data_IF_388496134781
#
_entry.id   IF_388496134781
#
_cell.length_a   1.000
_cell.length_b   1.000
_cell.length_c   1.000
_cell.angle_alpha   90.00
_cell.angle_beta   90.00
_cell.angle_gamma   90.00
#
_symmetry.space_group_name_H-M   'P 1'
#
loop_
_entity.id
_entity.type
_entity.pdbx_description
1 polymer ?
#
# COMPACT_ATOMS: atom_id res chain seq x y z
N UNK A 1 -12.89 -6.11 3.37
CA UNK A 1 -13.27 -4.42 3.81
C UNK A 1 -12.98 -4.18 4.60
N UNK A 2 -12.28 -3.24 5.38
CA UNK A 2 -11.51 -2.60 6.78
C UNK A 2 -10.82 -3.35 7.08
N UNK A 3 -9.58 -3.86 6.78
CA UNK A 3 -8.54 -4.69 7.13
C UNK A 3 -8.14 -3.65 8.42
N UNK A 4 -7.39 -2.43 7.45
CA UNK A 4 -6.74 -1.51 8.67
C UNK A 4 -7.72 -1.45 10.05
N UNK A 5 -8.83 -1.48 10.47
CA UNK A 5 -9.75 -1.09 11.39
C UNK A 5 -9.63 -1.77 11.88
N UNK A 6 -10.12 -3.67 11.49
CA UNK A 6 -10.53 -4.48 12.03
C UNK A 6 -9.74 -5.64 12.65
N UNK A 7 -8.79 -5.03 11.90
CA UNK A 7 -7.47 -5.97 12.13
C UNK A 7 -6.32 -6.12 12.75
N UNK A 8 -5.78 -4.53 11.70
CA UNK A 8 -4.17 -4.08 12.04
C UNK A 8 -4.36 -3.42 13.18
N UNK A 9 -5.14 -2.26 13.38
CA UNK A 9 -5.55 -1.44 14.48
C UNK A 9 -5.63 -2.42 16.13
N UNK A 10 -6.13 -3.30 15.57
CA UNK A 10 -6.70 -4.18 16.87
C UNK A 10 -5.63 -5.24 16.89
N UNK A 11 -4.97 -5.34 16.21
CA UNK A 11 -3.54 -6.61 16.66
C UNK A 11 -2.21 -5.75 17.46
N UNK A 12 -2.17 -4.29 17.11
CA UNK A 12 -1.18 -3.22 17.08
C UNK A 12 -1.75 -2.81 19.00
N UNK A 13 -2.98 -2.20 18.78
CA UNK A 13 -3.80 -2.07 19.90
C UNK A 13 -3.59 -3.39 21.44
N UNK A 14 -3.58 -4.85 20.57
CA UNK A 14 -3.21 -5.69 22.06
C UNK A 14 -1.65 -6.05 22.16
N UNK A 15 -0.86 -5.51 21.12
CA UNK A 15 0.64 -5.73 21.18
C UNK A 15 1.38 -4.35 22.40
N UNK A 16 0.27 -3.43 22.66
CA UNK A 16 0.62 -2.32 23.31
C UNK A 16 0.89 -1.12 22.49
N UNK A 17 1.08 -1.12 21.25
CA UNK A 17 1.45 -0.39 20.27
C UNK A 17 0.55 1.13 20.62
N UNK A 18 0.66 2.39 20.68
CA UNK A 18 0.05 3.47 20.41
C UNK A 18 -0.59 3.66 19.21
N UNK A 19 -1.73 3.24 18.83
CA UNK A 19 -3.32 3.76 17.81
C UNK A 19 -3.61 4.42 17.23
N UNK A 20 -4.12 5.59 16.02
CA UNK A 20 -4.54 6.30 15.79
C UNK A 20 -5.46 5.70 14.40
N UNK A 21 -6.51 5.46 14.59
CA UNK A 21 -6.88 4.82 13.24
C UNK A 21 -7.68 6.19 12.79
N UNK A 22 -7.81 6.52 11.29
CA UNK A 22 -8.13 7.66 10.43
C UNK A 22 -8.71 6.53 9.21
N UNK A 23 -9.50 7.86 8.33
CA UNK A 23 -9.92 7.62 7.46
C UNK A 23 -8.87 7.85 6.58
N UNK A 24 -8.79 7.27 4.81
CA UNK A 24 -7.91 6.89 3.89
C UNK A 24 -7.02 8.32 2.99
N UNK A 25 -8.55 9.08 3.51
CA UNK A 25 -8.39 10.30 2.74
C UNK A 25 -7.83 11.37 3.46
N UNK A 26 -7.74 11.17 5.41
CA UNK A 26 -7.24 11.93 5.80
C UNK A 26 -5.28 12.00 6.22
N UNK A 27 -4.80 11.16 5.23
CA UNK A 27 -3.68 11.04 5.47
C UNK A 27 -2.59 12.18 4.91
N UNK A 28 -3.13 13.00 3.63
CA UNK A 28 -2.38 14.16 3.35
C UNK A 28 -2.61 15.19 4.44
N UNK A 29 -3.34 15.51 5.34
CA UNK A 29 -3.37 16.17 6.11
C UNK A 29 -2.26 16.30 7.42
N UNK A 30 -2.81 14.87 7.74
CA UNK A 30 -1.58 14.64 8.90
C UNK A 30 0.05 15.34 8.95
N UNK A 31 0.15 14.55 7.15
CA UNK A 31 1.71 15.10 6.13
C UNK A 31 2.13 15.94 6.55
N UNK A 32 1.01 17.02 6.54
CA UNK A 32 1.27 18.79 6.27
C UNK A 32 1.04 19.20 7.37
N UNK A 33 0.96 18.74 8.60
CA UNK A 33 1.18 19.22 9.82
C UNK A 33 2.00 18.40 10.55
N UNK A 34 3.55 17.70 9.48
CA UNK A 34 4.62 17.62 10.06
C UNK A 34 4.49 16.30 10.93
N UNK A 35 3.47 15.65 11.38
CA UNK A 35 3.19 14.38 12.58
C UNK A 35 3.19 13.01 11.76
N UNK A 36 3.72 12.99 10.87
CA UNK A 36 4.08 11.43 10.08
C UNK A 36 5.49 11.50 9.81
N UNK A 37 6.40 10.80 10.35
CA UNK A 37 7.80 11.06 10.44
C UNK A 37 8.29 9.65 9.15
N UNK A 38 7.90 8.51 8.66
CA UNK A 38 7.48 7.19 7.79
C UNK A 38 6.28 6.70 7.51
N UNK A 39 6.03 6.49 6.39
CA UNK A 39 5.14 5.91 5.68
C UNK A 39 5.61 4.29 5.94
N UNK A 40 4.84 3.07 6.37
CA UNK A 40 5.18 1.56 5.97
C UNK A 40 3.94 0.72 5.58
N UNK A 41 4.03 0.02 4.75
CA UNK A 41 3.17 -0.41 3.85
C UNK A 41 3.93 -1.87 3.26
N UNK A 42 2.36 -2.58 3.47
CA UNK A 42 2.70 -4.18 3.33
C UNK A 42 2.73 -4.28 1.43
N UNK A 43 3.27 -5.59 1.29
CA UNK A 43 3.21 -5.55 -0.28
C UNK A 43 2.87 -7.27 -0.50
N UNK A 44 1.36 -7.31 -1.41
CA UNK A 44 0.93 -8.12 -1.82
C UNK A 44 2.08 -9.34 -3.57
N UNK A 45 2.49 -7.90 -3.94
CA UNK A 45 3.75 -8.65 -4.85
C UNK A 45 4.63 -7.31 -5.32
N UNK A 46 5.83 -8.20 -5.55
CA UNK A 46 7.51 -6.65 -5.96
C UNK A 46 7.53 -7.42 -7.31
N UNK A 47 7.50 -6.87 -8.26
CA UNK A 47 8.49 -7.07 -9.48
C UNK A 47 9.88 -7.11 -9.18
N UNK A 48 11.08 -7.34 -10.03
CA UNK A 48 12.21 -7.60 -10.19
C UNK A 48 12.85 -5.61 -10.31
N UNK A 49 11.87 -5.33 -10.46
CA UNK A 49 12.69 -3.82 -10.43
C UNK A 49 12.39 -2.64 -9.44
N UNK A 50 11.48 -3.73 -8.41
CA UNK A 50 11.05 -2.42 -7.35
C UNK A 50 9.35 -2.28 -7.30
N UNK A 51 9.04 -2.27 -8.48
CA UNK A 51 7.70 -2.10 -8.53
C UNK A 51 6.63 -2.94 -7.70
N UNK A 52 5.87 -1.94 -6.66
CA UNK A 52 5.08 -2.96 -5.89
C UNK A 52 3.75 -3.08 -5.97
N UNK A 53 2.85 -3.96 -6.13
CA UNK A 53 1.65 -4.20 -6.05
C UNK A 53 1.22 -4.39 -4.19
N UNK A 54 0.16 -3.28 -3.76
CA UNK A 54 -0.45 -3.76 -2.91
C UNK A 54 -1.50 -2.87 -2.66
N UNK A 55 -2.68 -3.25 -1.52
CA UNK A 55 -3.81 -2.83 -0.88
C UNK A 55 -4.33 -1.99 -1.93
N UNK A 56 -5.27 -1.12 -2.78
CA UNK A 56 -5.75 -0.04 -3.39
C UNK A 56 -5.39 1.19 -2.10
N UNK A 57 -5.09 2.29 -2.93
CA UNK A 57 -4.80 3.44 -2.17
C UNK A 57 -3.27 3.40 -1.35
N UNK A 58 -2.58 2.33 -1.94
CA UNK A 58 -1.24 2.60 -1.64
C UNK A 58 -0.45 3.06 -2.48
N UNK A 59 -0.83 3.86 -3.57
CA UNK A 59 0.07 4.36 -4.86
C UNK A 59 -0.09 5.79 -4.36
N UNK A 60 -1.52 6.42 -3.97
CA UNK A 60 -1.99 7.86 -3.88
C UNK A 60 -1.07 7.91 -2.41
N UNK A 61 -0.80 7.22 -1.54
CA UNK A 61 -0.08 7.10 0.10
C UNK A 61 1.55 7.17 -0.54
N UNK A 62 2.29 6.75 -1.17
CA UNK A 62 3.22 6.89 -1.70
C UNK A 62 3.98 8.32 -2.57
N UNK A 63 2.35 8.80 -3.47
CA UNK A 63 2.55 10.23 -3.89
C UNK A 63 2.75 11.06 -2.79
N UNK A 64 1.65 11.06 -1.78
CA UNK A 64 1.80 12.06 -0.77
C UNK A 64 2.94 11.99 -0.23
N UNK A 65 3.15 10.96 0.27
CA UNK A 65 4.61 10.98 1.08
C UNK A 65 6.05 11.13 0.45
N UNK A 66 5.57 11.31 -0.77
CA UNK A 66 6.92 11.45 -1.87
C UNK A 66 6.55 13.68 -1.91
N UNK A 67 5.42 13.95 -1.74
CA UNK A 67 5.33 15.45 -2.25
C UNK A 67 5.76 15.68 -0.81
N UNK A 68 5.26 15.29 0.66
CA UNK A 68 5.88 15.40 1.88
C UNK A 68 7.26 15.79 2.04
N UNK A 69 8.30 14.56 1.50
CA UNK A 69 9.19 14.54 1.82
C UNK A 69 9.76 13.44 2.41
N UNK A 70 8.41 12.34 2.75
CA UNK A 70 8.23 11.58 4.17
C UNK A 70 8.95 9.78 3.65
N UNK A 71 10.02 9.65 3.86
CA UNK A 71 10.48 8.27 3.71
C UNK A 71 9.14 7.04 3.81
N UNK A 72 8.81 6.32 2.91
CA UNK A 72 7.92 5.33 2.11
C UNK A 72 8.53 3.84 2.08
N UNK A 73 8.10 3.02 2.72
CA UNK A 73 8.95 1.70 2.95
C UNK A 73 7.94 0.45 2.57
N UNK A 74 7.87 -0.06 1.14
CA UNK A 74 7.27 -1.70 1.62
C UNK A 74 8.28 -2.87 2.47
N UNK A 75 7.14 -3.43 3.21
CA UNK A 75 7.54 -4.12 4.22
C UNK A 75 7.09 -5.74 4.07
N UNK A 76 7.48 -6.83 3.46
CA UNK A 76 7.14 -8.05 3.02
C UNK A 76 8.18 -8.98 3.24
N UNK A 77 7.67 -10.20 2.93
CA UNK A 77 8.65 -12.10 2.89
C UNK A 77 9.68 -11.32 1.39
N UNK A 78 10.67 -12.11 1.50
CA UNK A 78 11.23 -12.40 0.42
C UNK A 78 9.97 -12.88 -0.40
N UNK A 79 9.83 -13.84 -0.38
CA UNK A 79 9.23 -14.71 -0.73
C UNK A 79 8.03 -13.59 -1.81
N UNK A 80 7.72 -12.98 -1.47
CA UNK A 80 6.80 -11.67 -2.09
C UNK A 80 6.93 -10.86 -3.42
N UNK A 81 8.92 -11.21 -3.46
CA UNK A 81 9.43 -10.75 -4.53
C UNK A 81 9.52 -11.65 -5.63
N UNK A 82 8.65 -11.39 -7.26
CA UNK A 82 8.50 -11.84 -8.18
C UNK A 82 10.12 -11.32 -9.29
N UNK A 83 10.58 -12.46 -8.98
CA UNK A 83 11.65 -11.87 -10.17
C UNK A 83 11.84 -12.36 -11.91
N UNK A 84 10.58 -13.07 -11.44
CA UNK A 84 9.76 -13.50 -13.15
C UNK A 84 9.10 -12.19 -13.80
N UNK A 85 8.36 -11.88 -13.05
CA UNK A 85 7.93 -10.47 -13.29
C UNK A 85 8.31 -9.15 -13.56
N UNK A 86 8.87 -8.33 -14.53
CA UNK A 86 9.72 -7.61 -14.68
C UNK A 86 9.77 -6.44 -14.20
N UNK A 87 8.12 -5.53 -14.63
CA UNK A 87 7.98 -4.27 -13.92
C UNK A 87 6.61 -4.84 -13.18
N UNK A 88 6.21 -3.40 -12.94
CA UNK A 88 4.49 -3.52 -12.32
C UNK A 88 3.72 -3.20 -13.41
N UNK A 89 4.03 -2.53 -14.42
CA UNK A 89 2.92 -2.94 -15.81
C UNK A 89 2.72 -4.64 -15.80
N UNK A 90 3.22 -5.56 -15.51
CA UNK A 90 2.81 -7.11 -16.12
C UNK A 90 2.49 -8.10 -14.82
N UNK A 91 2.38 -6.82 -14.12
CA UNK A 91 1.25 -7.80 -12.58
C UNK A 91 -0.22 -6.99 -12.79
N UNK A 92 -0.98 -8.70 -13.09
CA UNK A 92 -1.92 -8.33 -13.45
C UNK A 92 -3.10 -8.25 -11.91
N UNK A 93 -3.89 -6.97 -12.26
CA UNK A 93 -4.26 -6.74 -10.94
C UNK A 93 -6.22 -7.20 -11.23
N UNK A 94 -6.48 -7.88 -10.23
CA UNK A 94 -7.68 -8.92 -9.84
C UNK A 94 -9.14 -7.17 -9.91
N UNK A 95 -10.06 -7.35 -10.36
CA UNK A 95 -11.39 -6.18 -9.85
C UNK A 95 -11.99 -7.34 -9.48
N UNK A 96 -12.30 -6.59 -7.91
CA UNK A 96 -13.34 -7.27 -6.99
C UNK A 96 -14.68 -7.22 -7.11
N UNK A 97 -15.52 -7.56 -6.80
CA UNK A 97 -17.20 -7.76 -6.56
C UNK A 97 -17.85 -6.31 -6.10
N UNK A 98 -18.56 -6.00 -7.29
CA UNK A 98 -18.85 -4.32 -7.03
C UNK A 98 -19.52 -4.17 -6.20
N UNK A 99 -20.63 -4.94 -5.69
CA UNK A 99 -21.03 -4.82 -4.19
C UNK A 99 -20.36 -4.54 -2.75
N UNK A 100 -18.99 -4.77 -3.01
CA UNK A 100 -18.37 -4.33 -1.60
C UNK A 100 -18.21 -2.83 -1.50
N UNK A 101 -18.26 -1.78 -2.93
CA UNK A 101 -18.09 -0.74 -2.77
C UNK A 101 -19.67 0.32 -2.78
N UNK A 102 -20.24 -0.82 -3.63
CA UNK A 102 -22.19 -0.03 -3.74
C UNK A 102 -22.82 -1.63 -3.49
N UNK A 103 -23.67 -1.48 -2.63
CA UNK A 103 -24.02 -2.58 -2.14
C UNK A 103 -25.17 -2.99 -3.17
N UNK A 104 -26.42 -2.25 -3.32
CA UNK A 104 -27.20 -2.60 -4.50
C UNK A 104 -27.21 -1.78 -6.00
N UNK A 105 -26.91 -2.13 -7.08
CA UNK A 105 -26.56 -1.49 -8.18
C UNK A 105 -27.55 -0.16 -8.25
N UNK A 106 -27.10 0.87 -8.69
CA UNK A 106 -27.49 1.75 -8.89
C UNK A 106 -27.71 2.21 -10.50
N UNK A 107 -29.06 2.58 -11.63
CA UNK A 107 -28.99 2.73 -12.92
C UNK A 107 -28.31 3.55 -13.26
N UNK A 108 -27.23 3.32 -14.27
CA UNK A 108 -26.22 4.02 -14.73
C UNK A 108 -24.88 4.44 -14.25
N UNK A 109 -24.98 3.77 -12.81
CA UNK A 109 -23.46 3.67 -12.82
C UNK A 109 -22.67 2.64 -12.78
N UNK A 110 -21.31 2.69 -13.05
CA UNK A 110 -20.31 1.60 -13.04
C UNK A 110 -19.33 1.52 -12.36
N UNK A 111 -19.59 0.74 -10.98
CA UNK A 111 -18.60 0.52 -10.10
C UNK A 111 -16.87 -0.24 -10.56
N UNK A 112 -15.74 0.69 -9.98
CA UNK A 112 -14.67 0.28 -9.93
C UNK A 112 -13.77 -0.03 -9.19
N UNK A 113 -13.49 -1.62 -8.78
CA UNK A 113 -13.09 -2.04 -7.63
C UNK A 113 -11.83 -3.07 -7.86
N UNK A 114 -10.45 -2.58 -8.18
CA UNK A 114 -9.74 -3.08 -8.37
C UNK A 114 -8.92 -3.53 -6.57
N UNK A 115 -8.15 -4.83 -6.63
CA UNK A 115 -7.82 -5.40 -5.60
C UNK A 115 -6.45 -4.46 -5.07
N UNK A 116 -5.95 -4.39 -6.21
CA UNK A 116 -4.37 -3.59 -5.62
C UNK A 116 -3.86 -2.41 -6.44
N UNK A 117 -3.43 -1.04 -6.15
CA UNK A 117 -2.84 -0.82 -7.10
C UNK A 117 -1.10 -0.41 -7.23
N UNK A 118 -0.50 -0.45 -8.32
CA UNK A 118 1.13 -0.63 -8.50
C UNK A 118 1.95 0.49 -8.09
N UNK A 119 2.89 0.98 -7.05
CA UNK A 119 3.53 2.23 -6.96
C UNK A 119 5.02 1.80 -6.99
N UNK A 120 5.02 2.60 -8.09
CA UNK A 120 6.21 2.72 -9.20
C UNK A 120 7.39 2.50 -8.00
N UNK A 121 8.42 1.96 -8.28
CA UNK A 121 9.75 1.96 -7.17
C UNK A 121 10.77 3.14 -6.96
N UNK A 122 10.28 4.06 -7.78
CA UNK A 122 10.90 5.89 -7.91
C UNK A 122 10.18 6.20 -6.76
N UNK A 123 8.72 5.64 -6.26
CA UNK A 123 8.53 6.25 -5.01
C UNK A 123 8.56 5.51 -3.59
N UNK A 124 9.56 4.30 -3.73
CA UNK A 124 10.03 3.67 -3.00
C UNK A 124 10.99 4.19 -2.11
N UNK A 125 11.16 4.21 -0.99
CA UNK A 125 12.69 4.60 -0.19
C UNK A 125 13.71 3.53 -0.09
N UNK A 126 12.20 2.10 0.46
CA UNK A 126 13.42 1.00 0.35
C UNK A 126 12.18 -0.43 0.70
N UNK A 127 12.57 -1.60 0.23
CA UNK A 127 12.04 -2.41 1.19
C UNK A 127 12.44 -3.23 2.00
N UNK A 128 12.12 -3.47 3.08
CA UNK A 128 12.19 -4.18 4.35
C UNK A 128 11.70 -5.90 4.07
N UNK A 129 12.97 -6.48 4.38
CA UNK A 129 12.18 -8.53 4.63
C UNK A 129 12.86 -9.33 5.82
N UNK A 130 12.85 -10.15 5.60
CA UNK A 130 13.97 -10.76 6.66
C UNK A 130 15.16 -11.08 6.62
N UNK A 131 15.42 -10.84 5.54
CA UNK A 131 16.92 -10.51 5.09
C UNK A 131 18.05 -9.48 5.08
N UNK A 132 16.84 -8.22 5.68
CA UNK A 132 16.95 -6.76 5.52
C UNK A 132 16.68 -6.05 5.20
N UNK A 133 16.85 -4.73 4.68
CA UNK A 133 17.04 -3.73 3.99
C UNK A 133 17.38 -3.40 2.56
N UNK A 134 16.49 -3.53 1.28
CA UNK A 134 17.31 -3.59 -0.01
C UNK A 134 16.15 -2.22 -0.74
N UNK A 135 17.13 -1.25 -1.50
CA UNK A 135 16.54 -0.46 -2.25
C UNK A 135 16.31 -1.29 -3.07
N UNK A 136 15.16 -1.08 -4.09
CA UNK A 136 13.99 -1.17 -4.88
C UNK A 136 15.06 -2.17 -6.46
N UNK A 137 16.03 -1.31 -6.60
CA UNK A 137 16.80 -1.65 -7.56
C UNK A 137 17.49 -2.72 -7.15
N UNK A 138 18.00 -2.91 -6.18
CA UNK A 138 19.18 -3.69 -6.31
C UNK A 138 18.56 -5.57 -5.14
N UNK A 139 17.13 -5.84 -5.78
CA UNK A 139 15.98 -7.48 -5.42
C UNK A 139 16.98 -7.86 -6.23
#
# INVERSE_FOLDING_TARGET
MNQGARLTAWELARAGVPVTLQCDDMAASLMAEGKVDAVIVGADRIAANGDTANKVGTLGLAIMARHFQIPFYGAAPRSTIDCITKTGDDISIEERDSSEVLAEPLFGVTVRNPAFDVTPYALVTAIITEDGIWKPLEL
#
